data_IF_147555878611
#
_entry.id   IF_147555878611
#
_cell.length_a   1.000
_cell.length_b   1.000
_cell.length_c   1.000
_cell.angle_alpha   90.00
_cell.angle_beta   90.00
_cell.angle_gamma   90.00
#
_symmetry.space_group_name_H-M   'P 1'
#
loop_
_entity.id
_entity.type
_entity.pdbx_description
1 polymer ?
#
# COMPACT_ATOMS: atom_id res chain seq x y z
N UNK A 1 30.68 4.22 5.59
CA UNK A 1 30.21 4.28 3.71
C UNK A 1 30.07 5.62 2.96
N UNK A 2 30.42 5.74 1.97
CA UNK A 2 30.45 6.92 1.40
C UNK A 2 28.87 7.34 1.26
N UNK A 3 28.18 8.70 1.78
CA UNK A 3 26.89 8.95 1.26
C UNK A 3 26.56 8.91 -0.39
N UNK A 4 25.41 7.78 -0.20
CA UNK A 4 24.78 7.51 -1.74
C UNK A 4 23.37 8.59 -1.55
N UNK A 5 22.54 8.24 -2.74
CA UNK A 5 20.80 8.31 -2.23
C UNK A 5 20.83 7.38 -2.27
N UNK A 6 20.73 5.99 -2.03
CA UNK A 6 20.00 4.79 -1.62
C UNK A 6 20.70 4.88 -0.30
N UNK A 7 22.02 4.87 0.37
CA UNK A 7 22.22 5.06 1.57
C UNK A 7 21.47 6.06 2.47
N UNK A 8 21.31 7.29 1.67
CA UNK A 8 19.98 8.19 2.63
C UNK A 8 18.65 7.56 2.64
N UNK A 9 18.18 6.91 1.33
CA UNK A 9 16.73 6.13 1.51
C UNK A 9 16.74 5.44 2.05
N UNK A 10 17.27 4.70 2.50
CA UNK A 10 17.36 3.26 3.14
C UNK A 10 17.37 4.38 4.85
N UNK A 11 18.25 4.84 4.97
CA UNK A 11 18.38 5.55 6.92
C UNK A 11 17.15 6.27 6.48
N UNK A 12 15.95 6.96 5.86
CA UNK A 12 15.21 7.82 5.48
C UNK A 12 14.14 6.54 5.84
N UNK A 13 14.19 5.39 5.13
CA UNK A 13 12.70 4.31 5.15
C UNK A 13 13.21 3.66 6.85
N UNK A 14 13.99 3.67 7.09
CA UNK A 14 14.56 2.88 8.77
C UNK A 14 13.99 4.01 9.68
N UNK A 15 14.33 5.18 9.52
CA UNK A 15 13.52 6.07 10.55
C UNK A 15 12.28 6.39 10.61
N UNK A 16 11.67 5.98 9.58
CA UNK A 16 10.01 5.81 9.24
C UNK A 16 9.65 4.81 10.76
N UNK A 17 10.23 3.72 9.72
CA UNK A 17 9.84 2.63 10.14
C UNK A 17 10.12 2.55 11.90
N UNK A 18 10.20 2.77 12.50
CA UNK A 18 11.06 3.51 14.11
C UNK A 18 9.84 4.40 14.81
N UNK A 19 9.94 5.53 14.01
CA UNK A 19 9.04 6.65 14.42
C UNK A 19 7.77 6.90 13.61
N UNK A 20 7.43 6.86 12.84
CA UNK A 20 5.91 6.48 11.46
C UNK A 20 6.56 7.66 10.69
N UNK A 21 5.57 7.93 9.54
CA UNK A 21 5.83 9.39 8.74
C UNK A 21 5.65 11.14 9.42
N UNK A 22 5.00 10.84 10.32
CA UNK A 22 4.38 11.92 10.45
C UNK A 22 5.68 12.59 12.08
N UNK A 23 6.49 11.64 12.71
CA UNK A 23 7.38 11.77 13.54
C UNK A 23 8.72 11.91 12.71
N UNK A 24 9.18 11.47 11.47
CA UNK A 24 9.73 12.12 10.21
C UNK A 24 10.40 13.70 10.38
N UNK A 25 11.74 13.66 10.49
CA UNK A 25 12.40 15.02 10.80
C UNK A 25 14.25 14.48 10.13
N UNK A 26 14.23 15.99 8.41
CA UNK A 26 15.16 16.16 7.91
C UNK A 26 16.69 15.59 8.85
N UNK A 27 16.50 16.74 10.46
CA UNK A 27 17.32 17.04 11.21
C UNK A 27 17.66 15.37 11.95
N UNK A 28 16.81 14.72 12.13
CA UNK A 28 17.05 13.28 12.52
C UNK A 28 17.52 12.91 11.96
N UNK A 29 17.15 12.42 10.51
CA UNK A 29 17.87 11.63 9.74
C UNK A 29 19.23 12.25 9.17
N UNK A 30 19.51 13.16 9.49
CA UNK A 30 20.91 13.88 9.04
C UNK A 30 21.87 13.36 10.41
N UNK A 31 21.35 13.71 11.26
CA UNK A 31 22.30 13.07 13.08
C UNK A 31 22.57 11.77 12.84
N UNK A 32 21.28 10.25 12.26
CA UNK A 32 21.57 9.14 12.09
C UNK A 32 23.04 9.04 11.41
N UNK A 33 22.85 10.02 10.35
CA UNK A 33 24.07 9.40 9.30
C UNK A 33 25.32 10.96 9.56
N UNK A 34 25.58 10.97 11.06
CA UNK A 34 26.40 11.90 11.06
C UNK A 34 26.60 13.11 9.89
N UNK A 35 25.55 13.32 8.66
CA UNK A 35 25.99 14.61 8.17
C UNK A 35 25.50 15.83 8.48
N UNK A 36 25.67 17.21 8.02
CA UNK A 36 24.36 18.41 8.31
C UNK A 36 23.70 18.22 7.17
N UNK A 37 21.83 18.66 7.57
CA UNK A 37 21.24 18.56 6.65
C UNK A 37 20.94 19.23 5.44
N UNK A 38 21.76 19.72 4.60
CA UNK A 38 22.41 20.29 3.48
C UNK A 38 23.02 19.51 2.60
N UNK A 39 24.14 18.29 3.39
CA UNK A 39 24.06 17.48 2.34
C UNK A 39 23.63 16.28 2.12
N UNK A 40 22.08 16.41 2.55
CA UNK A 40 21.23 15.41 1.69
C UNK A 40 20.37 15.42 0.52
N UNK A 41 20.61 16.84 0.52
CA UNK A 41 19.98 17.66 -0.56
C UNK A 41 20.45 17.72 -1.73
N UNK A 42 21.92 17.11 -1.33
CA UNK A 42 22.72 17.00 -2.84
C UNK A 42 22.54 15.93 -3.32
N UNK A 43 21.58 14.48 -2.67
CA UNK A 43 21.27 13.09 -3.16
C UNK A 43 20.17 13.16 -3.24
N UNK A 44 19.44 13.73 -2.39
CA UNK A 44 17.54 14.07 -2.36
C UNK A 44 17.27 14.90 -2.78
N UNK A 45 17.16 15.94 -4.18
CA UNK A 45 16.67 16.83 -3.89
C UNK A 45 15.06 17.19 -3.55
N UNK A 46 14.34 18.40 -3.06
CA UNK A 46 13.21 18.77 -2.95
C UNK A 46 12.91 18.27 -1.46
N UNK A 47 13.43 18.05 -0.34
CA UNK A 47 13.42 18.41 0.74
C UNK A 47 12.50 16.99 1.59
N UNK A 48 11.75 17.02 2.93
CA UNK A 48 11.15 16.25 3.62
C UNK A 48 10.19 15.18 2.80
N UNK A 49 9.81 16.16 1.62
CA UNK A 49 8.67 15.06 0.94
C UNK A 49 9.15 14.05 -0.40
N UNK A 50 10.35 14.76 -0.54
CA UNK A 50 11.23 14.13 -1.44
C UNK A 50 12.01 12.86 -1.15
N UNK A 51 12.54 12.99 0.29
CA UNK A 51 12.75 11.79 1.17
C UNK A 51 11.91 10.80 1.73
N UNK A 52 10.74 11.38 1.74
CA UNK A 52 9.71 10.32 2.14
C UNK A 52 9.03 9.36 0.94
N UNK A 53 8.78 10.16 -0.15
CA UNK A 53 8.87 9.51 -1.62
C UNK A 53 9.61 8.27 -1.67
N UNK A 54 11.03 9.11 -1.50
CA UNK A 54 12.23 7.90 -1.70
C UNK A 54 12.17 7.14 -1.10
N UNK A 55 12.04 7.26 0.39
CA UNK A 55 11.71 5.77 1.23
C UNK A 55 10.74 4.59 0.72
N UNK A 56 9.67 5.55 0.59
CA UNK A 56 8.40 4.37 -0.07
C UNK A 56 8.75 3.82 -1.42
N UNK A 57 9.01 4.78 -2.36
CA UNK A 57 9.79 3.81 -3.50
C UNK A 57 10.91 2.87 -3.53
N UNK A 58 11.51 3.06 -2.35
CA UNK A 58 12.73 2.43 -1.91
C UNK A 58 11.97 0.82 -1.30
N UNK A 59 10.97 1.07 -0.42
CA UNK A 59 10.03 0.23 0.17
C UNK A 59 9.29 -1.10 -0.58
N UNK A 60 8.69 -0.20 -1.72
CA UNK A 60 8.35 -0.99 -2.94
C UNK A 60 8.72 -0.95 -3.98
N UNK A 61 10.01 -1.04 -3.76
CA UNK A 61 11.29 -1.36 -5.33
C UNK A 61 11.49 -3.00 -5.88
N UNK A 62 11.46 -2.82 -6.75
CA UNK A 62 11.67 -4.57 -7.24
C UNK A 62 10.70 -5.27 -7.26
N UNK A 63 9.28 -4.61 -7.39
CA UNK A 63 8.20 -5.18 -7.77
C UNK A 63 7.71 -5.75 -8.84
N UNK A 64 8.41 -5.21 -10.11
CA UNK A 64 8.58 -5.71 -11.26
C UNK A 64 8.12 -6.81 -11.74
N UNK A 65 7.04 -7.28 -12.55
CA UNK A 65 6.40 -9.09 -12.61
C UNK A 65 7.57 -9.32 -13.69
N UNK A 66 8.07 -10.71 -13.39
CA UNK A 66 8.99 -11.56 -14.64
C UNK A 66 8.45 -11.39 -15.67
N UNK A 67 9.21 -10.67 -16.75
CA UNK A 67 8.86 -10.36 -18.04
C UNK A 67 7.65 -11.63 -18.74
N UNK A 68 6.73 -10.75 -19.15
CA UNK A 68 5.02 -12.21 -19.81
C UNK A 68 5.92 -13.06 -20.35
N UNK A 69 5.65 -14.42 -19.89
CA UNK A 69 5.07 -15.43 -20.79
C UNK A 69 4.26 -16.20 -19.88
N UNK A 70 3.19 -16.17 -19.66
CA UNK A 70 1.98 -16.88 -19.64
C UNK A 70 0.75 -16.43 -19.14
N UNK A 71 0.19 -16.52 -18.02
CA UNK A 71 -1.01 -16.57 -17.55
C UNK A 71 -0.90 -14.81 -17.07
N UNK A 72 -1.72 -13.94 -17.78
CA UNK A 72 -1.56 -12.54 -17.16
C UNK A 72 -2.16 -11.86 -15.47
N UNK A 73 -3.24 -12.87 -15.19
CA UNK A 73 -4.15 -12.82 -13.77
C UNK A 73 -3.27 -13.65 -13.09
N UNK A 74 -2.27 -14.49 -13.29
CA UNK A 74 -1.50 -15.09 -11.75
C UNK A 74 -0.26 -14.17 -11.87
N UNK A 75 -0.02 -13.36 -13.27
CA UNK A 75 0.86 -12.47 -12.51
C UNK A 75 0.35 -11.34 -12.07
N UNK A 76 -0.93 -10.58 -12.09
CA UNK A 76 -1.04 -9.68 -11.53
C UNK A 76 -1.63 -10.58 -10.11
N UNK A 77 -2.02 -11.20 -10.00
CA UNK A 77 -1.96 -11.55 -8.56
C UNK A 77 -0.68 -11.70 -7.39
N UNK A 78 -0.12 -12.40 -8.29
CA UNK A 78 1.49 -11.83 -7.93
C UNK A 78 1.84 -10.78 -7.30
N UNK A 79 1.71 -9.86 -8.09
CA UNK A 79 2.12 -8.05 -8.30
C UNK A 79 1.82 -8.04 -7.20
N UNK A 80 0.22 -8.15 -6.52
CA UNK A 80 -0.73 -7.61 -5.71
C UNK A 80 -0.30 -8.08 -4.56
N UNK A 81 0.39 -9.50 -4.42
CA UNK A 81 1.05 -9.89 -3.31
C UNK A 81 2.18 -9.74 -2.79
N UNK A 82 2.92 -9.35 -3.97
CA UNK A 82 4.36 -8.66 -3.44
C UNK A 82 4.51 -7.33 -2.66
N UNK A 83 3.18 -6.28 -3.92
CA UNK A 83 3.19 -5.34 -2.70
C UNK A 83 2.61 -5.11 -2.07
N UNK A 84 1.83 -5.91 -1.56
CA UNK A 84 1.20 -6.21 0.23
C UNK A 84 2.58 -6.48 0.99
N UNK A 85 3.30 -7.69 0.46
CA UNK A 85 4.04 -7.93 1.34
C UNK A 85 5.32 -7.09 1.45
N UNK A 86 5.56 -6.29 0.41
CA UNK A 86 6.68 -5.04 0.73
C UNK A 86 5.78 -4.03 1.75
N UNK A 87 4.49 -3.82 1.70
CA UNK A 87 4.08 -2.66 2.66
C UNK A 87 3.95 -2.96 4.06
N UNK A 88 3.96 -4.51 4.18
CA UNK A 88 3.92 -5.59 5.25
C UNK A 88 5.12 -5.21 6.04
N UNK A 89 6.03 -5.51 5.27
CA UNK A 89 7.65 -5.20 5.84
C UNK A 89 7.82 -3.69 6.19
N UNK A 90 7.20 -3.22 6.03
CA UNK A 90 7.52 -0.78 6.30
C UNK A 90 5.53 -0.34 6.70
N UNK A 91 5.26 -1.04 7.77
CA UNK A 91 3.50 -1.00 7.86
C UNK A 91 3.23 0.60 8.30
N UNK A 92 4.47 1.52 8.38
CA UNK A 92 4.48 3.17 8.71
C UNK A 92 4.30 3.76 7.65
N UNK A 93 4.56 3.11 6.58
CA UNK A 93 4.53 3.95 5.20
C UNK A 93 2.95 3.45 4.92
N UNK A 94 2.06 3.06 5.06
CA UNK A 94 0.90 2.46 4.68
C UNK A 94 0.10 3.93 4.56
N UNK A 95 0.14 5.00 6.00
CA UNK A 95 -0.85 6.18 5.58
C UNK A 95 -0.49 7.24 4.29
N UNK A 96 0.31 6.80 3.58
CA UNK A 96 1.04 8.02 2.61
C UNK A 96 1.00 7.31 1.31
N UNK A 97 0.74 6.13 1.42
CA UNK A 97 0.84 5.43 -0.03
C UNK A 97 -0.07 6.32 -1.20
N UNK A 98 -1.39 6.42 -0.81
CA UNK A 98 -2.27 7.42 -1.88
C UNK A 98 -1.44 8.46 -1.72
N UNK A 99 -1.04 9.25 -0.85
CA UNK A 99 -0.46 10.81 -1.17
C UNK A 99 0.60 10.52 -2.01
N UNK A 100 1.19 9.39 -2.05
CA UNK A 100 2.68 9.72 -2.60
C UNK A 100 1.79 9.22 -3.94
N UNK A 101 0.88 8.94 -4.91
CA UNK A 101 0.35 8.56 -6.01
C UNK A 101 0.13 9.75 -6.38
N UNK A 102 -0.86 10.84 -5.64
CA UNK A 102 -0.95 11.95 -6.18
C UNK A 102 -0.39 13.05 -6.52
N UNK A 103 0.98 12.91 -5.89
CA UNK A 103 1.80 13.91 -5.93
C UNK A 103 2.90 13.47 -7.12
N UNK A 104 3.12 12.29 -7.52
CA UNK A 104 4.09 11.32 -8.33
C UNK A 104 5.46 11.62 -7.46
N UNK A 105 5.58 11.53 -6.51
CA UNK A 105 6.57 11.72 -5.87
C UNK A 105 7.06 10.42 -5.81
N UNK A 106 6.79 9.26 -6.02
CA UNK A 106 7.09 7.83 -5.91
C UNK A 106 6.91 6.80 -7.31
N UNK A 107 7.10 7.98 -8.77
CA UNK A 107 7.56 7.35 -9.81
C UNK A 107 8.34 6.15 -9.73
N UNK A 108 8.07 5.08 -10.30
CA UNK A 108 9.08 3.50 -10.63
C UNK A 108 8.31 3.50 -11.99
N UNK A 109 9.39 4.33 -13.38
CA UNK A 109 9.09 3.92 -14.76
C UNK A 109 9.17 2.50 -14.88
N UNK A 110 10.00 1.72 -14.61
CA UNK A 110 10.10 0.35 -14.94
C UNK A 110 8.91 -0.71 -14.27
N UNK A 111 8.25 -0.18 -13.51
CA UNK A 111 6.90 -1.01 -12.49
C UNK A 111 5.83 -0.38 -13.52
N UNK A 112 5.95 0.89 -13.95
CA UNK A 112 4.62 1.53 -14.93
C UNK A 112 4.73 0.60 -15.86
N UNK A 113 5.89 0.26 -16.70
CA UNK A 113 5.96 -0.04 -17.96
C UNK A 113 5.71 -1.77 -18.22
N UNK A 114 5.95 -2.16 -16.75
CA UNK A 114 5.40 -3.72 -16.60
C UNK A 114 4.00 -4.24 -16.86
N UNK A 115 3.30 -3.01 -15.91
CA UNK A 115 2.29 -2.86 -15.39
C UNK A 115 1.64 -2.96 -17.19
N UNK A 116 1.39 -1.76 -17.54
CA UNK A 116 1.19 -1.59 -18.95
C UNK A 116 1.26 -3.04 -20.01
N UNK A 117 2.50 -3.44 -20.04
CA UNK A 117 2.90 -4.47 -20.69
C UNK A 117 2.03 -5.82 -20.63
N UNK A 118 1.60 -5.48 -19.25
CA UNK A 118 1.11 -7.16 -18.87
C UNK A 118 -0.12 -7.25 -19.68
N UNK A 119 -0.66 -5.78 -18.88
CA UNK A 119 -2.01 -5.47 -19.37
C UNK A 119 -2.51 -5.50 -20.89
N UNK A 120 -1.37 -4.83 -21.70
CA UNK A 120 -1.30 -5.14 -23.52
C UNK A 120 -1.34 -6.66 -23.93
N UNK A 121 -0.20 -7.73 -22.85
CA UNK A 121 -0.42 -8.65 -23.40
C UNK A 121 -1.54 -9.80 -23.32
N UNK A 122 -2.29 -9.29 -22.33
CA UNK A 122 -3.69 -9.52 -21.92
C UNK A 122 -5.13 -9.56 -22.92
N UNK A 123 -4.76 -8.18 -24.04
CA UNK A 123 -5.40 -7.79 -24.66
C UNK A 123 -6.38 -6.42 -24.80
N UNK A 124 -5.61 -5.83 -23.65
CA UNK A 124 -6.41 -4.64 -23.02
C UNK A 124 -5.71 -3.35 -24.29
N UNK A 125 -6.31 -2.66 -24.93
CA UNK A 125 -6.14 -1.68 -25.71
C UNK A 125 -6.31 -0.08 -25.85
N UNK A 126 -6.77 0.86 -26.07
CA UNK A 126 -6.98 2.65 -26.10
C UNK A 126 -7.31 3.16 -24.95
N UNK A 127 -8.46 2.71 -24.80
CA UNK A 127 -8.96 3.73 -24.03
C UNK A 127 -9.63 2.99 -22.59
N UNK A 128 -9.28 1.14 -23.01
CA UNK A 128 -9.52 0.09 -22.08
C UNK A 128 -7.96 0.56 -21.61
N UNK A 129 -7.11 -0.20 -22.07
CA UNK A 129 -5.67 0.05 -21.44
C UNK A 129 -5.80 0.89 -20.00
N UNK A 130 -5.83 2.43 -20.53
CA UNK A 130 -5.92 3.42 -19.19
C UNK A 130 -6.77 3.18 -18.38
N UNK A 131 -8.22 2.20 -18.57
CA UNK A 131 -9.13 2.29 -17.46
C UNK A 131 -8.45 0.61 -16.97
N UNK A 132 -7.88 -0.11 -16.92
CA UNK A 132 -7.64 -1.22 -16.77
C UNK A 132 -6.34 -0.73 -15.40
N UNK A 133 -5.14 0.04 -16.27
CA UNK A 133 -4.18 0.28 -15.75
C UNK A 133 -4.89 1.25 -14.05
N UNK A 134 -5.07 2.12 -14.73
CA UNK A 134 -5.86 2.81 -13.02
C UNK A 134 -6.71 2.00 -12.02
N UNK A 135 -7.69 0.94 -12.34
CA UNK A 135 -8.15 -0.24 -11.66
C UNK A 135 -6.90 -0.71 -10.87
N UNK A 136 -5.45 -1.34 -12.01
CA UNK A 136 -4.42 -1.94 -11.40
C UNK A 136 -3.77 -0.93 -10.11
N UNK A 137 -3.82 0.45 -10.54
CA UNK A 137 -2.38 1.22 -9.63
C UNK A 137 -3.56 1.66 -8.52
N UNK A 138 -4.90 1.51 -8.17
CA UNK A 138 -6.26 1.95 -7.24
C UNK A 138 -5.90 0.36 -6.39
N UNK A 139 -6.32 -0.67 -7.18
CA UNK A 139 -6.34 -1.47 -6.18
C UNK A 139 -4.96 -1.69 -5.49
N UNK A 140 -3.81 -1.91 -6.01
CA UNK A 140 -2.40 -1.87 -5.02
C UNK A 140 -2.51 -1.04 -4.19
N UNK A 141 -3.14 0.27 -3.98
CA UNK A 141 -2.92 0.65 -2.75
C UNK A 141 -4.10 0.67 -2.12
N UNK A 142 -5.38 0.14 -2.21
CA UNK A 142 -6.22 0.47 -1.71
C UNK A 142 -6.40 -0.35 -0.21
N UNK A 143 -6.55 -1.66 -0.48
CA UNK A 143 -6.82 -2.84 0.28
C UNK A 143 -5.25 -2.67 1.37
N UNK A 144 -4.18 -2.47 0.93
CA UNK A 144 -3.00 -2.96 2.01
C UNK A 144 -2.88 -1.40 2.82
N UNK A 145 -3.52 -0.04 2.35
CA UNK A 145 -3.82 1.52 3.28
C UNK A 145 -4.47 0.76 3.98
N UNK A 146 -6.01 0.14 3.63
CA UNK A 146 -6.72 -0.32 4.97
C UNK A 146 -6.39 -1.11 6.12
N UNK A 147 -5.82 -2.32 5.26
CA UNK A 147 -5.58 -2.76 6.16
C UNK A 147 -3.70 -2.26 7.26
N UNK A 148 -3.30 -1.86 6.58
CA UNK A 148 -2.62 -1.31 7.41
C UNK A 148 -2.56 0.42 7.89
N UNK A 149 -3.87 0.57 8.24
CA UNK A 149 -4.39 1.57 8.80
C UNK A 149 -3.61 1.65 10.59
N UNK A 150 -2.97 2.64 10.48
CA UNK A 150 -2.50 2.70 12.17
C UNK A 150 -3.58 3.20 13.44
N UNK A 151 -3.36 2.81 14.28
CA UNK A 151 -3.93 2.82 15.57
C UNK A 151 -3.37 4.29 16.31
N UNK A 152 -4.43 4.94 16.95
CA UNK A 152 -3.48 6.40 17.01
C UNK A 152 -2.19 5.84 18.37
N UNK A 153 -1.14 6.54 18.17
CA UNK A 153 -0.17 6.24 19.46
C UNK A 153 -0.32 6.82 20.71
N UNK A 154 -0.82 7.64 21.00
CA UNK A 154 -1.11 8.27 22.33
C UNK A 154 -1.53 7.54 23.19
N UNK A 155 -2.65 6.34 22.90
CA UNK A 155 -3.17 5.63 23.56
C UNK A 155 -4.25 4.45 23.17
N UNK A 156 -3.45 3.37 22.53
CA UNK A 156 -3.75 2.40 21.06
C UNK A 156 -4.68 1.30 22.40
N UNK A 157 -4.89 1.44 23.56
CA UNK A 157 -5.38 0.18 24.45
C UNK A 157 -6.56 1.39 24.85
N UNK A 158 -6.83 1.88 25.01
CA UNK A 158 -7.64 3.27 25.50
C UNK A 158 -9.33 3.33 24.45
N UNK A 159 -8.15 3.38 23.13
CA UNK A 159 -8.33 3.46 21.83
C UNK A 159 -9.17 2.20 21.52
N UNK A 160 -9.02 0.94 21.53
CA UNK A 160 -9.12 -0.41 21.16
C UNK A 160 -10.69 -0.67 22.07
N UNK A 161 -9.97 -0.56 23.78
CA UNK A 161 -11.40 -0.38 24.22
C UNK A 161 -12.73 0.19 24.37
N UNK A 162 -12.49 1.58 23.76
CA UNK A 162 -13.33 2.19 23.41
C UNK A 162 -13.73 2.35 22.12
N UNK A 163 -13.40 1.99 21.50
CA UNK A 163 -13.70 1.28 19.90
C UNK A 163 -14.78 -0.49 20.21
N UNK A 164 -14.30 -1.34 20.41
CA UNK A 164 -15.57 -1.65 21.40
C UNK A 164 -16.65 -1.75 21.34
N UNK A 165 -16.67 -0.75 22.76
CA UNK A 165 -17.36 -0.36 23.68
C UNK A 165 -18.71 0.45 22.63
N UNK A 166 -18.43 1.44 21.54
CA UNK A 166 -19.11 1.69 20.82
C UNK A 166 -19.54 0.87 19.50
N UNK A 167 -18.95 -0.53 19.73
CA UNK A 167 -19.47 -1.04 18.54
C UNK A 167 -20.50 -2.11 19.69
N UNK A 168 -20.42 -2.41 20.76
CA UNK A 168 -21.06 -2.85 21.66
C UNK A 168 -22.79 -2.54 22.13
N UNK A 169 -22.72 -0.81 21.45
CA UNK A 169 -23.80 -0.26 21.84
C UNK A 169 -24.62 0.31 20.83
N UNK A 170 -24.41 -0.43 19.66
CA UNK A 170 -24.72 -0.95 18.16
C UNK A 170 -26.40 -1.15 18.76
N UNK A 171 -27.42 0.19 18.11
CA UNK A 171 -28.90 -0.62 18.53
C UNK A 171 -29.41 -1.70 17.90
N UNK A 172 -29.81 -2.84 17.68
CA UNK A 172 -30.39 -3.48 16.65
C UNK A 172 -31.52 -3.68 16.22
N UNK A 173 -32.05 -1.99 16.60
CA UNK A 173 -33.71 -2.66 16.11
C UNK A 173 -33.05 -1.30 15.00
N UNK A 174 -32.18 -0.40 15.39
CA UNK A 174 -31.83 0.64 13.99
C UNK A 174 -31.06 -0.16 12.97
N UNK A 175 -30.07 -0.86 13.35
CA UNK A 175 -29.27 -1.62 12.76
C UNK A 175 -28.82 -3.12 12.63
N UNK A 176 -30.54 -3.56 12.22
CA UNK A 176 -30.59 -4.99 12.91
C UNK A 176 -29.16 -6.41 11.62
N UNK A 177 -28.88 -5.77 10.51
CA UNK A 177 -28.04 -6.66 9.57
C UNK A 177 -26.71 -6.49 10.24
N UNK A 178 -26.52 -5.45 10.79
CA UNK A 178 -24.55 -4.85 10.77
C UNK A 178 -24.61 -5.95 12.80
N UNK A 179 -25.83 -5.70 13.66
CA UNK A 179 -26.11 -6.47 14.61
C UNK A 179 -25.99 -7.67 14.85
N UNK A 180 -26.45 -8.38 13.49
CA UNK A 180 -26.77 -10.31 13.34
C UNK A 180 -24.97 -10.05 13.39
N UNK A 181 -24.68 -9.65 12.47
CA UNK A 181 -22.79 -10.25 11.82
C UNK A 181 -21.88 -9.36 12.54
N UNK A 182 -22.17 -8.62 13.61
CA UNK A 182 -21.16 -8.03 14.10
C UNK A 182 -20.26 -8.96 14.70
N UNK A 183 -20.99 -9.50 15.62
CA UNK A 183 -19.95 -11.09 16.06
C UNK A 183 -18.84 -11.89 15.51
N UNK A 184 -19.21 -11.81 14.30
CA UNK A 184 -18.41 -12.82 13.59
C UNK A 184 -17.25 -11.45 12.74
N UNK A 185 -17.88 -10.52 12.81
CA UNK A 185 -17.47 -9.26 11.62
C UNK A 185 -16.14 -8.56 12.81
N UNK A 186 -16.12 -8.06 13.94
CA UNK A 186 -15.29 -7.71 14.75
C UNK A 186 -13.67 -8.50 15.07
N UNK A 187 -12.80 -7.33 14.41
CA UNK A 187 -11.62 -7.35 14.29
C UNK A 187 -11.09 -8.23 13.46
N UNK A 188 -11.86 -8.55 12.20
CA UNK A 188 -11.75 -8.79 10.97
C UNK A 188 -12.85 -8.08 9.89
N UNK A 189 -12.92 -7.63 9.92
CA UNK A 189 -13.59 -6.62 8.75
C UNK A 189 -12.85 -5.18 9.01
N UNK A 190 -12.79 -4.55 8.07
CA UNK A 190 -12.62 -2.80 7.69
C UNK A 190 -13.94 -2.54 8.51
N UNK A 191 -13.00 -1.06 9.69
CA UNK A 191 -14.00 0.17 10.29
C UNK A 191 -14.38 -0.88 11.45
N UNK A 192 -14.70 -1.95 11.66
CA UNK A 192 -15.10 -2.96 12.96
C UNK A 192 -13.96 -3.63 13.62
N UNK A 193 -12.64 -3.39 13.36
CA UNK A 193 -11.48 -3.87 13.89
C UNK A 193 -10.71 -2.77 14.99
N UNK A 194 -9.71 -3.57 15.49
CA UNK A 194 -9.26 -2.68 16.58
C UNK A 194 -8.11 -2.94 16.84
N UNK A 195 -7.39 -4.11 15.84
CA UNK A 195 -6.40 -4.45 15.69
C UNK A 195 -5.18 -4.13 13.99
N UNK A 196 -4.25 -3.88 14.33
CA UNK A 196 -3.53 -3.60 13.04
C UNK A 196 -3.11 -4.72 12.12
N UNK A 197 -3.40 -4.55 10.68
CA UNK A 197 -3.08 -5.30 10.00
C UNK A 197 -1.98 -6.68 10.38
N UNK A 198 -0.73 -5.41 10.81
CA UNK A 198 0.56 -6.21 11.50
C UNK A 198 0.42 -7.21 12.40
N UNK A 199 -0.71 -7.12 13.30
CA UNK A 199 -0.99 -8.10 14.20
C UNK A 199 -2.23 -9.47 13.93
N UNK A 200 -3.04 -8.92 12.98
CA UNK A 200 -4.09 -9.57 12.48
C UNK A 200 -3.70 -9.11 10.79
N UNK A 201 -3.43 -9.97 10.14
CA UNK A 201 -3.53 -10.08 8.80
C UNK A 201 -5.30 -10.45 8.29
N UNK A 202 -5.36 -9.89 7.32
CA UNK A 202 -6.89 -10.07 6.64
C UNK A 202 -6.68 -10.84 4.98
N UNK A 203 -5.47 -11.96 5.10
CA UNK A 203 -5.51 -12.76 4.29
C UNK A 203 -6.52 -13.36 3.08
N UNK A 204 -7.40 -13.93 3.88
CA UNK A 204 -8.70 -14.44 3.05
C UNK A 204 -9.27 -13.27 2.57
N UNK A 205 -9.38 -11.59 3.33
CA UNK A 205 -10.18 -10.90 2.40
C UNK A 205 -9.15 -10.12 1.51
N UNK A 206 -8.08 -10.04 1.88
CA UNK A 206 -6.96 -9.86 0.46
C UNK A 206 -7.46 -11.44 -0.59
N UNK A 207 -7.10 -12.16 -0.49
CA UNK A 207 -7.31 -13.31 -1.33
C UNK A 207 -8.49 -13.05 -2.59
N UNK A 208 -9.81 -12.88 -1.76
CA UNK A 208 -11.14 -12.70 -2.13
C UNK A 208 -10.80 -11.42 -2.93
N UNK A 209 -10.57 -10.50 -2.66
CA UNK A 209 -10.47 -9.21 -3.20
C UNK A 209 -9.51 -9.43 -4.71
N UNK A 210 -8.27 -9.58 -4.60
CA UNK A 210 -7.43 -10.27 -5.73
C UNK A 210 -8.13 -11.22 -6.73
N UNK A 211 -8.98 -12.10 -6.18
CA UNK A 211 -9.76 -12.50 -7.41
C UNK A 211 -10.84 -11.91 -7.81
N UNK A 212 -11.71 -10.92 -6.64
CA UNK A 212 -12.46 -9.93 -7.54
C UNK A 212 -12.25 -8.83 -8.77
N UNK A 213 -11.31 -8.69 -8.15
CA UNK A 213 -10.45 -7.59 -8.99
C UNK A 213 -9.67 -8.14 -10.34
N UNK A 214 -9.27 -9.26 -10.51
CA UNK A 214 -8.42 -9.86 -11.59
C UNK A 214 -9.97 -10.19 -12.64
N UNK A 215 -10.92 -11.17 -11.61
CA UNK A 215 -11.79 -11.42 -12.65
C UNK A 215 -12.79 -10.03 -13.03
N UNK A 216 -13.05 -9.25 -12.68
CA UNK A 216 -13.24 -7.86 -12.82
C UNK A 216 -12.65 -7.39 -14.40
N UNK A 217 -11.10 -7.22 -14.34
CA UNK A 217 -10.79 -7.22 -15.38
C UNK A 217 -10.67 -8.26 -16.52
N UNK A 218 -10.55 -9.42 -16.62
CA UNK A 218 -10.85 -10.45 -17.26
C UNK A 218 -12.53 -9.90 -17.89
N UNK A 219 -13.28 -9.82 -17.35
CA UNK A 219 -14.34 -9.98 -18.11
C UNK A 219 -14.69 -8.30 -19.13
N UNK A 220 -13.67 -7.05 -18.77
CA UNK A 220 -13.65 -6.47 -19.61
C UNK A 220 -12.75 -6.27 -20.99
N UNK A 221 -12.19 -7.88 -21.10
CA UNK A 221 -11.38 -8.09 -22.29
C UNK A 221 -12.43 -8.10 -23.62
N UNK A 222 -11.85 -7.71 -24.69
CA UNK A 222 -12.97 -7.99 -25.93
C UNK A 222 -13.39 -9.44 -26.32
N UNK A 223 -14.16 -10.07 -26.68
CA UNK A 223 -14.98 -11.21 -26.44
C UNK A 223 -13.71 -12.04 -27.46
N UNK A 224 -13.09 -11.19 -28.83
CA UNK A 224 -12.53 -11.48 -29.79
C UNK A 224 -10.79 -11.88 -28.88
N UNK A 225 -10.83 -11.84 -27.59
CA UNK A 225 -9.12 -12.49 -27.30
C UNK A 225 -9.63 -13.77 -26.20
N UNK A 226 -10.66 -14.13 -26.33
CA UNK A 226 -10.83 -15.38 -25.73
C UNK A 226 -10.90 -16.66 -26.32
N UNK A 227 -10.67 -16.86 -27.81
CA UNK A 227 -10.80 -17.72 -28.88
C UNK A 227 -9.21 -17.94 -29.07
#
# INVERSE_FOLDING_TARGET
>A
MPLSRDSVLAAALALIDQRGVEAFSVRDLARSLGVYPTALYWHVPGGRNALIAGAVTAAVGGLEPPAAAGDWQAELRTLFARYRQAVHRHPRIAPVLGAQLVSNASLDPLLLDRILALLESAGFADQGLFDAYNVVIAAMVSFVTLELAPQPDDDPDGWAAGHQERLAQIDPVACPTLARHLPQMANRAFVVRWSSGSEQPLDAGFEAWCQVVVQGLAARLPRSALD
#
